data_IF_701184615823
#
_entry.id   IF_701184615823
#
_cell.length_a   1.000
_cell.length_b   1.000
_cell.length_c   1.000
_cell.angle_alpha   90.00
_cell.angle_beta   90.00
_cell.angle_gamma   90.00
#
_symmetry.space_group_name_H-M   'P 1'
#
loop_
_entity.id
_entity.type
_entity.pdbx_description
1 polymer ?
#
# COMPACT_ATOMS: atom_id res chain seq x y z
N UNK A 1 13.44 -12.62 23.83
CA UNK A 1 11.90 -12.01 24.18
C UNK A 1 11.53 -11.74 22.68
N UNK A 2 10.51 -11.82 21.93
CA UNK A 2 9.98 -11.88 20.70
C UNK A 2 9.56 -10.18 20.64
N UNK A 3 9.90 -9.51 19.82
CA UNK A 3 9.33 -7.94 19.81
C UNK A 3 7.84 -8.58 19.56
N UNK A 4 6.59 -7.26 19.99
CA UNK A 4 5.42 -7.57 19.40
C UNK A 4 5.32 -7.90 17.87
N UNK A 5 4.99 -8.09 16.72
CA UNK A 5 4.61 -8.29 15.18
C UNK A 5 3.82 -7.06 15.64
N UNK A 6 4.12 -6.39 14.37
CA UNK A 6 4.05 -4.88 13.90
C UNK A 6 2.09 -4.69 13.60
N UNK A 7 1.93 -3.84 12.93
CA UNK A 7 0.63 -3.81 13.14
C UNK A 7 0.55 -3.77 11.39
N UNK A 8 1.37 -4.03 10.56
CA UNK A 8 1.47 -4.54 9.40
C UNK A 8 1.48 -5.93 9.04
N UNK A 9 2.42 -6.79 9.69
CA UNK A 9 2.07 -7.84 10.10
C UNK A 9 0.89 -8.58 10.53
N UNK A 10 0.44 -8.22 11.77
CA UNK A 10 -1.17 -8.27 12.27
C UNK A 10 -1.92 -8.28 11.08
N UNK A 11 -1.85 -7.36 10.63
CA UNK A 11 -2.75 -7.43 9.25
C UNK A 11 -2.74 -8.16 8.23
N UNK A 12 -1.64 -8.94 7.64
CA UNK A 12 -1.35 -9.83 6.65
C UNK A 12 -1.95 -11.28 6.95
N UNK A 13 -1.17 -11.52 8.72
CA UNK A 13 -2.03 -12.75 8.86
C UNK A 13 -3.24 -12.54 9.06
N UNK A 14 -4.19 -11.66 9.69
CA UNK A 14 -5.65 -11.57 10.11
C UNK A 14 -6.05 -12.20 8.44
N UNK A 15 -6.02 -11.52 8.04
CA UNK A 15 -6.31 -11.78 6.12
C UNK A 15 -5.17 -12.88 5.31
N UNK A 16 -5.20 -14.11 5.59
CA UNK A 16 -3.75 -14.55 5.02
C UNK A 16 -4.50 -15.46 3.43
N UNK A 17 -5.75 -15.07 3.28
CA UNK A 17 -6.19 -15.87 1.93
C UNK A 17 -6.47 -14.78 1.06
N UNK A 18 -5.94 -13.65 1.31
CA UNK A 18 -5.93 -12.20 0.17
C UNK A 18 -4.61 -12.28 -0.69
N UNK A 19 -4.84 -12.10 -2.00
CA UNK A 19 -3.71 -11.60 -2.98
C UNK A 19 -2.50 -10.99 -2.50
N UNK A 20 -1.76 -11.19 -1.52
CA UNK A 20 -0.73 -9.70 -0.52
C UNK A 20 0.59 -10.21 -2.01
N UNK A 21 1.06 -8.76 -1.92
CA UNK A 21 2.75 -8.84 -2.49
C UNK A 21 3.35 -8.30 -1.15
N UNK A 22 4.65 -8.88 -1.15
CA UNK A 22 5.24 -8.08 -0.10
C UNK A 22 6.84 -7.91 0.01
N UNK A 23 7.39 -8.17 -1.89
CA UNK A 23 8.54 -8.55 -2.02
C UNK A 23 9.10 -6.86 -2.10
N UNK A 24 9.79 -6.31 -1.70
CA UNK A 24 10.16 -4.99 -1.73
C UNK A 24 9.73 -4.26 -2.34
N UNK A 25 10.81 -4.32 -3.62
CA UNK A 25 11.52 -3.85 -5.23
C UNK A 25 9.63 -3.74 -5.85
N UNK A 26 8.83 -5.02 -5.68
CA UNK A 26 6.87 -5.12 -6.47
C UNK A 26 6.17 -3.96 -5.74
N UNK A 27 6.51 -3.95 -4.42
CA UNK A 27 5.73 -3.19 -3.54
C UNK A 27 6.38 -1.32 -3.74
N UNK A 28 7.67 -0.89 -3.96
CA UNK A 28 7.90 0.19 -4.39
C UNK A 28 7.70 0.64 -5.78
N UNK A 29 7.52 -0.54 -6.65
CA UNK A 29 6.89 -0.06 -8.02
C UNK A 29 5.90 -0.21 -7.94
N UNK A 30 4.80 -0.98 -7.54
CA UNK A 30 3.63 -0.20 -7.19
C UNK A 30 2.91 0.60 -6.20
N UNK A 31 3.83 1.35 -5.68
CA UNK A 31 3.72 2.40 -5.19
C UNK A 31 3.84 3.77 -6.17
N UNK A 32 4.33 3.88 -7.01
CA UNK A 32 4.79 4.83 -8.05
C UNK A 32 3.44 4.82 -9.00
N UNK A 33 3.44 6.20 -9.30
CA UNK A 33 2.78 6.35 -10.55
C UNK A 33 3.41 7.20 -11.48
N UNK A 34 3.12 8.19 -12.52
CA UNK A 34 3.28 8.97 -13.81
C UNK A 34 3.96 10.49 -12.94
N UNK A 35 3.77 10.55 -11.59
CA UNK A 35 4.43 11.74 -11.16
C UNK A 35 5.71 12.03 -11.48
N UNK A 36 6.70 11.40 -12.21
CA UNK A 36 8.10 11.61 -12.21
C UNK A 36 7.71 12.31 -13.55
N UNK A 37 6.67 12.62 -14.35
CA UNK A 37 6.99 14.14 -15.40
C UNK A 37 7.43 15.25 -14.65
N UNK A 38 6.87 15.61 -13.28
CA UNK A 38 7.07 16.34 -12.81
C UNK A 38 8.32 16.67 -12.16
N UNK A 39 9.72 17.58 -11.92
CA UNK A 39 10.61 17.85 -12.21
C UNK A 39 10.04 17.67 -10.24
N UNK A 40 9.31 18.86 -10.11
CA UNK A 40 8.89 19.45 -8.18
C UNK A 40 8.85 17.42 -7.75
N UNK A 41 7.48 17.18 -8.23
CA UNK A 41 7.11 15.61 -7.36
C UNK A 41 7.71 14.87 -7.63
N UNK A 42 8.57 14.47 -8.56
CA UNK A 42 9.41 13.41 -8.75
C UNK A 42 10.49 13.51 -7.02
N UNK A 43 11.00 14.81 -7.19
CA UNK A 43 11.75 15.17 -5.91
C UNK A 43 10.76 15.19 -4.17
N UNK A 44 9.79 15.67 -4.53
CA UNK A 44 8.68 15.36 -3.26
C UNK A 44 8.37 13.76 -2.75
N UNK A 45 8.35 12.85 -3.95
CA UNK A 45 8.10 12.07 -3.79
C UNK A 45 8.68 10.58 -3.36
N UNK A 46 10.42 11.55 -3.89
CA UNK A 46 11.53 10.47 -3.67
C UNK A 46 11.52 9.54 -2.37
N UNK A 47 11.44 8.28 -1.92
CA UNK A 47 11.97 7.46 -1.46
C UNK A 47 10.14 7.23 -1.25
N UNK A 48 9.36 7.46 -1.40
CA UNK A 48 7.83 7.57 -1.09
C UNK A 48 7.23 6.42 -1.17
N UNK A 49 7.17 5.17 -0.10
CA UNK A 49 6.49 3.86 -0.89
C UNK A 49 5.47 3.03 0.60
N UNK A 50 4.98 2.23 0.12
CA UNK A 50 4.09 1.32 1.20
C UNK A 50 4.98 0.40 1.37
N UNK A 51 4.14 -0.67 2.94
CA UNK A 51 4.79 -1.29 3.18
C UNK A 51 4.47 -2.87 2.62
N UNK A 52 3.47 -2.69 2.48
CA UNK A 52 2.79 -4.25 1.64
C UNK A 52 1.42 -3.65 0.08
N UNK A 53 1.54 -4.66 -0.21
CA UNK A 53 0.50 -4.03 -1.08
C UNK A 53 -1.05 -5.46 -1.03
N UNK A 54 -1.71 -5.49 -1.26
CA UNK A 54 -3.12 -6.61 -1.45
C UNK A 54 -4.16 -6.02 -2.43
N UNK A 55 -4.25 -7.03 -3.42
CA UNK A 55 -4.99 -7.16 -4.35
C UNK A 55 -6.56 -7.50 -4.03
N UNK A 56 -7.37 -6.86 -3.65
CA UNK A 56 -8.68 -7.82 -3.09
C UNK A 56 -9.07 -8.25 -4.80
N UNK A 57 -10.27 -8.79 -5.11
CA UNK A 57 -11.28 -9.76 -6.26
C UNK A 57 -12.19 -9.50 -5.83
N UNK A 58 -12.56 -9.04 -4.78
CA UNK A 58 -14.37 -8.64 -4.78
C UNK A 58 -14.73 -7.95 -3.55
N UNK A 59 -15.68 -7.07 -3.65
CA UNK A 59 -15.85 -6.16 -2.68
C UNK A 59 -16.38 -6.16 -1.23
N UNK A 60 -16.51 -7.83 -0.94
CA UNK A 60 -16.43 -8.05 0.01
C UNK A 60 -14.75 -8.77 1.04
N UNK A 61 -13.81 -8.60 -0.25
CA UNK A 61 -11.91 -8.72 0.57
C UNK A 61 -12.26 -7.30 0.94
N UNK A 62 -12.19 -6.14 -0.35
CA UNK A 62 -12.06 -4.37 0.28
C UNK A 62 -12.95 -4.44 1.67
N UNK A 63 -14.05 -4.70 1.71
CA UNK A 63 -14.50 -4.50 3.10
C UNK A 63 -13.97 -5.33 4.12
N UNK A 64 -13.09 -6.31 4.12
CA UNK A 64 -12.25 -6.88 5.02
C UNK A 64 -10.96 -6.26 5.78
N UNK A 65 -10.40 -5.58 4.36
CA UNK A 65 -9.05 -5.29 4.35
C UNK A 65 -9.45 -3.76 4.94
N UNK A 66 -10.20 -2.81 4.45
CA UNK A 66 -10.94 -1.53 4.98
C UNK A 66 -10.91 -1.53 6.37
N UNK A 67 -11.55 -2.52 6.99
CA UNK A 67 -12.32 -2.39 8.30
C UNK A 67 -10.84 -3.13 9.35
N UNK A 68 -9.71 -4.20 8.53
CA UNK A 68 -8.84 -4.33 9.55
C UNK A 68 -7.65 -3.20 9.45
N UNK A 69 -7.42 -2.15 8.58
CA UNK A 69 -6.78 -1.69 8.60
C UNK A 69 -7.16 -0.25 9.52
N UNK A 70 -8.84 0.64 9.04
CA UNK A 70 -9.47 1.53 10.06
C UNK A 70 -9.30 0.78 11.65
N UNK A 71 -8.98 -0.61 12.46
CA UNK A 71 -9.19 -0.61 13.59
C UNK A 71 -7.98 -0.61 13.88
N UNK A 72 -6.74 -0.65 13.29
CA UNK A 72 -5.38 -0.62 13.55
C UNK A 72 -4.51 0.63 13.13
N UNK A 73 -5.28 1.44 12.47
CA UNK A 73 -4.99 3.31 12.24
C UNK A 73 -3.72 2.77 10.93
N UNK A 74 -4.12 2.20 10.15
CA UNK A 74 -3.25 1.64 8.97
C UNK A 74 -3.46 2.60 8.22
N UNK A 75 -2.58 3.11 7.64
CA UNK A 75 -3.27 4.43 6.04
C UNK A 75 -3.50 3.53 5.19
N UNK A 76 -4.47 3.82 4.20
CA UNK A 76 -5.00 3.09 2.68
C UNK A 76 -4.83 3.93 2.02
N UNK A 77 -3.49 3.49 0.86
CA UNK A 77 -3.52 4.30 -0.43
C UNK A 77 -4.44 3.52 -1.47
N UNK A 78 -5.40 3.68 -2.30
CA UNK A 78 -6.12 3.36 -3.55
C UNK A 78 -5.43 3.66 -5.22
N UNK A 79 -5.02 2.26 -5.42
CA UNK A 79 -4.42 2.12 -6.82
C UNK A 79 -5.14 1.63 -7.56
N UNK A 80 -5.38 1.82 -8.99
CA UNK A 80 -6.11 1.68 -9.98
C UNK A 80 -4.49 1.17 -11.03
N UNK A 81 -4.51 1.41 -12.01
CA UNK A 81 -3.48 0.85 -12.74
C UNK A 81 -2.20 1.70 -12.90
N UNK A 82 -2.45 2.72 -11.61
CA UNK A 82 -1.24 3.47 -11.77
C UNK A 82 -0.67 4.80 -12.57
N UNK A 83 -1.31 5.11 -13.33
CA UNK A 83 -1.03 6.20 -14.74
C UNK A 83 -1.48 7.29 -14.10
N UNK A 84 -1.52 7.95 -13.18
CA UNK A 84 -1.91 9.14 -12.45
C UNK A 84 -0.43 9.96 -12.87
N UNK A 85 -0.57 11.22 -12.87
CA UNK A 85 0.84 12.01 -13.18
C UNK A 85 0.58 13.03 -11.51
N UNK A 86 0.31 12.97 -10.18
CA UNK A 86 0.30 13.87 -9.41
C UNK A 86 0.66 13.43 -7.96
N UNK A 87 0.77 11.50 -8.26
CA UNK A 87 1.27 10.93 -6.50
C UNK A 87 -0.15 10.58 -6.52
N UNK A 88 -1.16 10.21 -6.67
CA UNK A 88 -2.51 10.23 -6.49
C UNK A 88 -2.73 8.81 -5.81
N UNK A 89 -1.80 7.80 -6.57
CA UNK A 89 -1.67 6.51 -6.19
C UNK A 89 -0.23 5.99 -5.00
N UNK A 90 0.76 7.28 -4.75
CA UNK A 90 1.53 7.41 -4.23
C UNK A 90 1.24 7.62 -2.62
N UNK A 91 1.73 6.31 -1.87
CA UNK A 91 1.12 6.04 -0.64
C UNK A 91 2.30 7.14 0.50
N UNK A 92 1.94 8.39 0.98
CA UNK A 92 3.05 9.45 1.91
C UNK A 92 3.31 9.18 3.37
N UNK A 93 2.66 8.06 3.93
CA UNK A 93 2.98 8.17 5.08
C UNK A 93 3.74 6.72 5.57
#
# INVERSE_FOLDING_TARGET
MNAPASNIEQLHLELPDLDWITEPNKVARLSQDFSWFSPVLKRQLQGKHGDIVVKPRTEDEIRRVAAACARRGIPLTVRGSGTGNYGQSTPLY
#
